data_IF_897570210311
#
_entry.id   IF_897570210311
#
_cell.length_a   1.000
_cell.length_b   1.000
_cell.length_c   1.000
_cell.angle_alpha   90.00
_cell.angle_beta   90.00
_cell.angle_gamma   90.00
#
_symmetry.space_group_name_H-M   'P 1'
#
loop_
_entity.id
_entity.type
_entity.pdbx_description
1 polymer ?
#
# COMPACT_ATOMS: atom_id res chain seq x y z
N UNK A 1 -14.08 2.91 -5.75
CA UNK A 1 -13.02 2.10 -6.09
C UNK A 1 -13.51 0.88 -5.72
N UNK A 2 -14.06 0.37 -4.57
CA UNK A 2 -14.56 -0.84 -4.05
C UNK A 2 -16.01 -1.39 -4.71
N UNK A 3 -16.80 -0.63 -5.15
CA UNK A 3 -18.12 -0.86 -5.25
C UNK A 3 -18.65 -0.92 -6.71
N UNK A 4 -17.72 -0.44 -7.27
CA UNK A 4 -17.84 -0.66 -9.18
C UNK A 4 -16.54 -0.56 -9.83
N UNK A 5 -16.32 -1.87 -10.86
CA UNK A 5 -15.04 -2.15 -11.12
C UNK A 5 -14.11 -2.99 -10.59
N UNK A 6 -13.61 -3.36 -11.99
CA UNK A 6 -12.41 -4.40 -11.56
C UNK A 6 -10.60 -3.65 -10.73
N UNK A 7 -10.50 -4.13 -9.92
CA UNK A 7 -9.23 -3.94 -9.50
C UNK A 7 -8.10 -3.36 -10.61
N UNK A 8 -7.79 -4.16 -11.31
CA UNK A 8 -7.69 -3.58 -12.44
C UNK A 8 -7.58 -2.23 -13.34
N UNK A 9 -8.88 -1.81 -13.12
CA UNK A 9 -9.18 -0.63 -14.05
C UNK A 9 -9.27 0.68 -12.80
N UNK A 10 -8.86 0.54 -11.34
CA UNK A 10 -8.23 1.62 -10.31
C UNK A 10 -6.96 1.66 -9.78
N UNK A 11 -6.11 0.72 -10.18
CA UNK A 11 -4.92 0.08 -9.44
C UNK A 11 -3.92 1.26 -10.38
N UNK A 12 -4.36 1.25 -11.70
CA UNK A 12 -3.08 2.37 -12.21
C UNK A 12 -3.21 3.74 -11.89
N UNK A 13 -4.66 4.21 -11.88
CA UNK A 13 -4.79 5.60 -11.20
C UNK A 13 -4.62 5.98 -10.46
N UNK A 14 -4.33 5.12 -9.27
CA UNK A 14 -3.90 5.23 -8.22
C UNK A 14 -2.59 5.18 -7.32
N UNK A 15 -1.99 4.29 -8.30
CA UNK A 15 -0.54 4.60 -9.17
C UNK A 15 0.15 5.40 -9.63
N UNK A 16 -0.65 6.29 -10.61
CA UNK A 16 -0.32 7.61 -11.03
C UNK A 16 0.05 9.10 -9.74
N UNK A 17 -1.37 8.35 -8.74
CA UNK A 17 -1.30 9.58 -7.54
C UNK A 17 0.00 8.89 -6.56
N UNK A 18 0.11 7.78 -6.42
CA UNK A 18 1.15 7.06 -5.15
C UNK A 18 2.51 7.62 -6.06
N UNK A 19 3.17 7.97 -7.55
CA UNK A 19 3.70 8.28 -7.89
C UNK A 19 4.15 9.51 -7.99
N UNK A 20 3.25 10.34 -8.15
CA UNK A 20 3.07 11.68 -8.15
C UNK A 20 3.57 12.54 -6.66
N UNK A 21 2.80 12.08 -6.12
CA UNK A 21 2.61 12.40 -4.36
C UNK A 21 4.24 12.03 -3.74
N UNK A 22 4.53 10.77 -3.61
CA UNK A 22 5.77 10.26 -3.17
C UNK A 22 7.16 10.63 -4.03
N UNK A 23 6.67 11.31 -5.46
CA UNK A 23 7.92 11.70 -6.02
C UNK A 23 8.41 13.70 -5.58
N UNK A 24 7.03 13.97 -5.52
CA UNK A 24 6.91 15.14 -4.79
C UNK A 24 7.89 15.24 -2.98
N UNK A 25 7.10 14.68 -2.51
CA UNK A 25 7.78 14.17 -1.17
C UNK A 25 8.97 14.05 -1.31
N UNK A 26 9.41 13.50 -1.91
CA UNK A 26 11.48 12.89 -2.21
C UNK A 26 12.09 13.99 -2.49
N UNK A 27 11.64 14.56 -3.38
CA UNK A 27 12.17 15.60 -4.57
C UNK A 27 13.49 16.47 -3.78
N UNK A 28 13.06 16.87 -2.28
CA UNK A 28 13.98 17.47 -1.42
C UNK A 28 14.60 16.57 -0.21
N UNK A 29 14.24 15.63 -0.20
CA UNK A 29 14.07 14.43 1.44
C UNK A 29 15.40 13.33 1.07
N UNK A 30 15.80 13.15 -0.02
CA UNK A 30 16.84 12.02 -0.17
C UNK A 30 17.59 11.95 0.71
N UNK A 31 18.32 12.94 1.44
CA UNK A 31 19.62 12.96 2.56
C UNK A 31 18.74 12.60 3.56
N UNK A 32 17.70 12.44 4.38
CA UNK A 32 17.20 11.27 4.96
C UNK A 32 16.47 10.30 5.12
N UNK A 33 16.63 9.27 3.92
CA UNK A 33 16.75 8.02 3.46
C UNK A 33 17.37 7.22 4.34
N UNK A 34 16.75 5.99 4.74
CA UNK A 34 18.03 4.98 5.63
C UNK A 34 18.16 3.87 4.28
N UNK A 35 19.35 4.53 3.63
CA UNK A 35 19.54 3.64 2.82
C UNK A 35 20.28 2.62 2.60
N UNK A 36 20.84 2.13 3.83
CA UNK A 36 21.37 1.03 4.52
C UNK A 36 20.72 -0.26 4.39
N UNK A 37 19.10 -0.06 5.23
CA UNK A 37 18.05 -0.64 5.23
C UNK A 37 16.98 -0.69 4.13
N UNK A 38 17.09 -0.19 3.31
CA UNK A 38 16.21 0.27 2.21
C UNK A 38 16.44 -1.03 1.54
N UNK A 39 18.45 -1.23 1.20
CA UNK A 39 19.23 -1.75 0.40
C UNK A 39 19.07 -3.24 1.07
N UNK A 40 19.06 -3.59 2.20
CA UNK A 40 18.97 -4.72 2.71
C UNK A 40 17.63 -5.42 2.97
N UNK A 41 16.41 -4.92 3.11
CA UNK A 41 15.22 -4.66 2.81
C UNK A 41 14.87 -5.74 1.54
N UNK A 42 15.37 -4.93 0.27
CA UNK A 42 15.02 -4.93 -1.36
C UNK A 42 14.93 -6.61 -1.42
N UNK A 43 15.95 -7.58 -1.44
CA UNK A 43 15.60 -8.77 -1.76
C UNK A 43 15.02 -10.05 -1.48
N UNK A 44 14.56 -9.34 0.19
CA UNK A 44 13.06 -10.01 0.55
C UNK A 44 11.65 -9.49 -0.34
N UNK A 45 11.54 -8.07 -0.58
CA UNK A 45 10.72 -7.48 -1.03
C UNK A 45 10.56 -7.65 -2.57
N UNK A 46 11.18 -7.69 -3.73
CA UNK A 46 11.39 -7.56 -4.80
C UNK A 46 10.65 -8.91 -5.56
N UNK A 47 11.19 -9.95 -5.34
CA UNK A 47 10.93 -10.84 -5.79
C UNK A 47 9.36 -11.26 -5.27
N UNK A 48 9.23 -11.05 -4.10
CA UNK A 48 7.52 -11.25 -3.91
C UNK A 48 6.91 -10.11 -4.92
N UNK A 49 6.83 -9.30 -4.47
CA UNK A 49 5.99 -8.00 -5.42
C UNK A 49 6.40 -8.32 -6.64
N UNK A 50 7.29 -9.00 -7.07
CA UNK A 50 7.16 -9.34 -9.21
C UNK A 50 5.84 -10.80 -8.83
N UNK A 51 6.09 -11.84 -7.61
CA UNK A 51 5.21 -12.83 -7.74
C UNK A 51 3.44 -12.22 -7.91
N UNK A 52 3.41 -11.22 -7.26
CA UNK A 52 2.24 -10.48 -6.68
C UNK A 52 1.77 -10.31 -7.72
N UNK A 53 2.24 -8.77 -8.60
CA UNK A 53 2.24 -8.30 -9.85
C UNK A 53 1.54 -9.58 -10.77
N UNK A 54 2.82 -10.52 -10.99
CA UNK A 54 2.38 -11.21 -12.12
C UNK A 54 1.00 -12.38 -11.54
N UNK A 55 0.76 -12.67 -10.51
CA UNK A 55 -0.79 -13.05 -10.14
C UNK A 55 -1.80 -11.89 -10.42
N UNK A 56 -1.58 -10.51 -9.84
CA UNK A 56 -2.58 -9.90 -10.54
C UNK A 56 -3.31 -9.40 -11.84
N UNK A 57 -2.48 -9.54 -13.01
CA UNK A 57 -2.41 -9.75 -14.32
C UNK A 57 -2.56 -11.19 -14.75
N UNK A 58 -2.30 -12.28 -13.93
CA UNK A 58 -2.62 -13.38 -14.66
C UNK A 58 -4.10 -13.71 -14.13
N UNK A 59 -4.38 -14.06 -13.03
CA UNK A 59 -5.27 -14.45 -12.48
C UNK A 59 -7.12 -13.44 -12.97
N UNK A 60 -7.95 -14.35 -12.74
CA UNK A 60 -9.69 -14.03 -13.11
C UNK A 60 -9.64 -12.66 -12.31
N UNK A 61 -10.35 -11.77 -12.60
CA UNK A 61 -10.70 -10.34 -12.04
C UNK A 61 -11.25 -10.93 -10.82
N UNK A 62 -12.53 -11.62 -10.40
CA UNK A 62 -12.91 -12.57 -9.14
C UNK A 62 -12.15 -12.99 -8.26
N UNK A 63 -11.43 -13.80 -8.76
CA UNK A 63 -10.17 -14.73 -7.93
C UNK A 63 -9.23 -13.33 -6.98
N UNK A 64 -8.85 -12.54 -7.96
CA UNK A 64 -8.42 -11.10 -7.52
C UNK A 64 -9.00 -10.01 -6.80
N UNK A 65 -9.87 -10.18 -6.66
CA UNK A 65 -11.37 -9.39 -6.00
C UNK A 65 -11.22 -9.82 -4.87
N UNK A 66 -11.45 -11.12 -4.31
CA UNK A 66 -11.24 -11.99 -3.21
C UNK A 66 -10.14 -12.10 -2.57
N UNK A 67 -9.13 -12.46 -3.44
CA UNK A 67 -7.80 -12.09 -2.45
C UNK A 67 -7.46 -10.76 -1.76
N UNK A 68 -7.85 -9.92 -2.72
CA UNK A 68 -7.36 -7.99 -2.18
C UNK A 68 -8.27 -8.14 -0.88
N UNK A 69 -9.64 -8.13 -1.34
CA UNK A 69 -10.37 -7.90 -0.01
C UNK A 69 -10.16 -8.87 1.44
N UNK A 70 -9.86 -10.19 1.11
CA UNK A 70 -9.25 -11.12 2.26
C UNK A 70 -8.55 -10.10 2.76
N UNK A 71 -7.20 -10.28 2.36
CA UNK A 71 -6.55 -9.01 2.70
C UNK A 71 -5.94 -8.32 3.35
N UNK A 72 -7.21 -7.20 2.71
CA UNK A 72 -7.75 -6.62 3.73
C UNK A 72 -8.29 -6.10 4.73
N UNK A 73 -9.22 -7.24 4.58
CA UNK A 73 -10.86 -7.59 5.62
C UNK A 73 -9.22 -7.97 7.04
N UNK A 74 -8.39 -9.04 6.78
CA UNK A 74 -7.36 -9.78 7.77
C UNK A 74 -6.85 -8.49 8.67
N UNK A 75 -6.43 -7.68 6.95
CA UNK A 75 -5.33 -6.55 7.80
C UNK A 75 -6.38 -5.39 9.01
N UNK A 76 -7.42 -5.21 8.01
CA UNK A 76 -8.35 -4.35 8.87
C UNK A 76 -8.88 -4.80 10.52
N UNK A 77 -8.98 -6.25 10.51
CA UNK A 77 -8.96 -7.02 11.98
C UNK A 77 -8.03 -7.01 12.58
N UNK A 78 -6.76 -6.83 12.67
CA UNK A 78 -5.40 -6.23 13.04
C UNK A 78 -5.33 -4.56 13.64
N UNK A 79 -6.38 -3.59 13.05
CA UNK A 79 -6.34 -2.66 13.45
C UNK A 79 -7.81 -2.52 14.56
N UNK A 80 -8.69 -2.98 14.43
CA UNK A 80 -10.02 -3.43 15.29
C UNK A 80 -9.23 -4.05 16.45
N UNK A 81 -9.13 -4.72 16.63
CA UNK A 81 -8.23 -5.54 17.67
C UNK A 81 -7.32 -5.02 18.63
N UNK A 82 -6.71 -3.57 17.49
CA UNK A 82 -5.21 -3.17 18.60
C UNK A 82 -4.05 -4.08 18.09
N UNK A 83 -3.68 -5.09 17.47
CA UNK A 83 -2.99 -6.09 17.34
C UNK A 83 -1.53 -5.35 16.86
N UNK A 84 -0.96 -5.58 17.98
CA UNK A 84 0.65 -5.25 17.59
C UNK A 84 1.54 -6.34 16.64
N UNK A 85 1.83 -5.72 15.56
CA UNK A 85 2.77 -7.22 15.19
C UNK A 85 3.88 -6.51 15.59
N UNK A 86 4.49 -7.37 16.43
CA UNK A 86 5.78 -7.77 17.11
C UNK A 86 7.18 -8.57 15.63
N UNK A 87 7.90 -7.77 15.51
CA UNK A 87 8.81 -8.41 14.20
C UNK A 87 9.95 -8.02 15.22
N UNK A 88 10.53 -8.85 15.81
CA UNK A 88 12.12 -8.88 16.52
C UNK A 88 13.10 -9.38 14.98
N UNK A 89 14.16 -8.87 15.14
CA UNK A 89 15.23 -9.07 13.94
C UNK A 89 15.07 -10.58 13.99
N UNK A 90 15.08 -10.96 12.50
CA UNK A 90 15.25 -12.29 11.84
C UNK A 90 14.28 -13.23 11.25
N UNK A 91 13.96 -13.81 11.35
CA UNK A 91 12.88 -14.87 10.23
C UNK A 91 11.63 -14.13 10.26
N UNK A 92 10.99 -13.50 11.33
CA UNK A 92 9.83 -13.13 11.23
C UNK A 92 9.68 -12.03 10.63
N UNK A 93 10.79 -10.79 10.67
CA UNK A 93 11.25 -9.84 9.68
C UNK A 93 10.80 -9.97 8.14
N UNK A 94 11.97 -11.50 8.18
CA UNK A 94 11.74 -11.41 6.55
C UNK A 94 10.45 -11.80 5.93
N UNK A 95 10.01 -12.85 6.55
CA UNK A 95 8.57 -13.10 6.38
C UNK A 95 7.49 -12.10 5.88
N UNK A 96 7.61 -10.90 7.22
CA UNK A 96 6.97 -10.13 6.82
C UNK A 96 6.76 -9.47 5.72
N UNK A 97 8.23 -9.20 5.50
CA UNK A 97 8.82 -8.42 4.35
C UNK A 97 8.30 -8.82 2.67
N UNK A 98 8.74 -10.42 2.93
CA UNK A 98 7.80 -11.10 1.77
C UNK A 98 6.57 -11.01 1.96
N UNK A 99 5.43 -11.40 3.01
CA UNK A 99 4.15 -11.21 2.79
C UNK A 99 3.93 -9.88 2.64
N UNK A 100 4.61 -8.86 2.96
CA UNK A 100 4.12 -7.19 2.31
C UNK A 100 4.63 -7.18 0.85
N UNK A 101 5.72 -7.57 0.51
CA UNK A 101 6.23 -7.44 -0.56
C UNK A 101 5.05 -7.95 -2.05
N UNK A 102 4.32 -9.45 -1.87
CA UNK A 102 3.91 -10.26 -2.49
C UNK A 102 2.30 -9.29 -2.66
N UNK A 103 1.87 -9.12 -1.26
CA UNK A 103 0.37 -7.93 -0.79
C UNK A 103 0.63 -6.38 -1.75
N UNK A 104 1.75 -6.38 -1.64
CA UNK A 104 1.83 -5.00 -2.60
C UNK A 104 2.02 -5.40 -3.84
N UNK A 105 2.11 -6.57 -4.31
CA UNK A 105 2.33 -6.99 -5.51
C UNK A 105 0.72 -7.02 -6.09
N UNK A 106 -0.04 -7.94 -5.68
CA UNK A 106 -1.61 -8.10 -5.67
C UNK A 106 -2.65 -7.14 -5.79
N UNK A 107 -2.25 -5.62 -4.57
CA UNK A 107 -2.79 -4.80 -3.94
C UNK A 107 -2.02 -3.63 -3.86
N UNK A 108 -2.34 -2.28 -3.54
CA UNK A 108 -1.59 -1.47 -3.39
C UNK A 108 -1.70 -1.76 -1.80
N UNK A 109 -2.04 -2.45 -0.74
CA UNK A 109 -2.11 -2.39 0.85
C UNK A 109 -1.52 -3.37 1.42
N UNK A 110 0.22 -3.64 0.57
CA UNK A 110 1.30 -3.99 1.67
C UNK A 110 1.93 -2.93 2.65
N UNK A 111 1.52 -1.94 2.49
CA UNK A 111 2.32 -0.65 2.91
C UNK A 111 2.17 -1.27 4.82
N UNK A 112 1.01 -1.69 5.40
CA UNK A 112 0.82 -1.86 6.96
C UNK A 112 1.87 -3.29 7.29
N UNK A 113 2.40 -4.13 6.13
CA UNK A 113 3.06 -5.03 7.01
C UNK A 113 4.62 -4.29 6.73
N UNK A 114 4.83 -3.77 5.63
CA UNK A 114 6.32 -3.06 5.95
C UNK A 114 6.96 -1.96 6.47
N UNK A 115 5.66 -1.47 6.36
CA UNK A 115 5.30 -0.53 7.93
C UNK A 115 6.17 -1.03 9.06
N UNK A 116 5.52 -1.67 9.41
CA UNK A 116 5.55 -2.59 11.07
C UNK A 116 7.22 -2.99 11.19
N UNK A 117 7.94 -3.63 10.05
CA UNK A 117 8.87 -3.99 9.85
C UNK A 117 10.06 -3.13 9.55
N UNK A 118 9.78 -1.67 9.23
CA UNK A 118 10.74 -0.75 8.90
C UNK A 118 10.75 -0.11 10.32
N UNK A 119 9.52 -0.01 10.92
CA UNK A 119 9.61 0.91 12.39
C UNK A 119 10.08 0.39 13.37
N UNK A 120 10.62 -0.92 13.22
CA UNK A 120 11.29 -1.87 14.02
C UNK A 120 12.95 -1.58 13.97
N UNK A 121 13.53 -1.17 12.48
CA UNK A 121 14.78 -0.74 12.15
C UNK A 121 15.35 0.11 11.34
N UNK A 122 14.52 1.20 11.79
CA UNK A 122 14.97 2.55 11.12
C UNK A 122 14.69 3.37 12.58
N UNK A 123 15.06 4.57 12.51
CA UNK A 123 15.04 5.58 13.38
C UNK A 123 14.13 6.09 12.62
N UNK A 124 12.71 6.74 13.37
CA UNK A 124 12.21 7.41 13.06
C UNK A 124 12.07 8.59 12.64
N UNK A 125 12.89 9.43 12.85
CA UNK A 125 13.58 10.92 11.80
C UNK A 125 13.83 10.21 10.47
N UNK A 126 13.94 8.88 10.08
CA UNK A 126 14.29 8.67 8.30
C UNK A 126 13.07 8.00 7.73
N UNK A 127 12.13 7.21 9.22
CA UNK A 127 11.12 6.44 8.70
C UNK A 127 9.87 6.59 7.17
N UNK A 128 9.90 8.03 7.67
CA UNK A 128 8.81 8.54 6.72
C UNK A 128 9.24 8.30 4.88
N UNK A 129 10.72 9.31 4.83
CA UNK A 129 10.91 9.32 3.79
C UNK A 129 11.86 7.95 3.48
N UNK A 130 12.41 7.34 4.19
CA UNK A 130 12.35 5.50 3.08
C UNK A 130 11.25 5.01 3.07
N UNK A 131 10.41 4.66 4.11
CA UNK A 131 9.05 4.43 3.22
C UNK A 131 8.39 5.28 1.94
N UNK A 132 8.68 6.15 1.69
CA UNK A 132 8.20 7.12 0.66
C UNK A 132 8.93 6.39 -0.44
N UNK A 133 10.74 6.09 -0.82
CA UNK A 133 11.19 5.46 -1.41
C UNK A 133 10.92 4.06 -2.05
N UNK A 134 10.30 3.74 -1.12
CA UNK A 134 9.70 1.88 -1.14
C UNK A 134 8.58 1.86 -1.46
N UNK A 135 8.01 2.65 -1.14
CA UNK A 135 6.55 2.80 -2.36
C UNK A 135 6.59 3.29 -3.65
N UNK A 136 7.79 4.43 -3.82
CA UNK A 136 7.86 4.87 -5.56
C UNK A 136 8.47 4.24 -5.68
N UNK A 137 9.38 3.07 -5.50
CA UNK A 137 9.46 2.07 -6.01
C UNK A 137 9.07 0.73 -6.79
N UNK A 138 8.46 0.32 -5.39
CA UNK A 138 7.42 -0.49 -5.92
C UNK A 138 6.10 -0.46 -6.56
N UNK A 139 5.53 1.30 -6.52
CA UNK A 139 4.82 1.49 -7.58
C UNK A 139 4.89 1.56 -9.26
N UNK A 140 6.44 1.88 -9.11
CA UNK A 140 7.19 2.15 -10.19
C UNK A 140 7.27 0.40 -11.04
N UNK A 141 7.49 -0.53 -10.10
CA UNK A 141 7.32 -1.58 -10.79
C UNK A 141 5.84 -2.01 -11.07
N UNK A 142 4.88 -1.75 -10.52
CA UNK A 142 3.83 -2.40 -10.95
C UNK A 142 3.75 -1.82 -12.14
N UNK A 143 3.77 -0.42 -12.04
CA UNK A 143 2.74 0.78 -13.42
C UNK A 143 4.02 -0.24 -14.61
N UNK A 144 4.97 -0.25 -14.42
CA UNK A 144 5.92 -0.69 -15.48
C UNK A 144 5.67 -2.18 -15.53
N UNK A 145 5.15 -2.97 -14.89
CA UNK A 145 4.38 -4.04 -15.45
C UNK A 145 3.32 -3.83 -16.41
N UNK A 146 2.28 -3.01 -16.05
CA UNK A 146 0.79 -2.75 -16.71
C UNK A 146 1.14 -1.95 -17.93
N UNK A 147 1.93 -0.92 -18.35
CA UNK A 147 2.43 -0.79 -19.88
C UNK A 147 2.87 -1.79 -20.50
N UNK A 148 3.61 -2.99 -19.68
CA UNK A 148 4.78 -4.04 -20.60
C UNK A 148 2.89 -4.86 -21.04
N UNK A 149 2.47 -5.11 -20.25
CA UNK A 149 1.01 -5.69 -20.28
C UNK A 149 0.02 -5.00 -21.24
N UNK A 150 0.08 -3.75 -21.57
CA UNK A 150 -0.93 -3.25 -22.11
C UNK A 150 -2.31 -2.87 -21.70
N UNK A 151 -2.16 -3.25 -20.10
CA UNK A 151 -3.19 -2.50 -19.53
C UNK A 151 -3.33 -1.22 -19.36
N UNK A 152 -4.84 -1.17 -20.18
CA UNK A 152 -5.59 0.10 -19.84
C UNK A 152 -5.58 1.33 -18.81
N UNK A 153 -4.76 2.12 -19.21
CA UNK A 153 -4.49 3.66 -18.15
C UNK A 153 -5.51 4.46 -18.81
N UNK A 154 -6.22 5.36 -17.97
CA UNK A 154 -6.84 6.11 -17.92
C UNK A 154 -6.40 7.06 -17.37
N UNK A 155 -5.59 7.99 -18.53
CA UNK A 155 -4.36 9.01 -18.08
C UNK A 155 -4.87 10.43 -17.86
N UNK A 156 -6.24 10.39 -18.62
CA UNK A 156 -7.24 11.93 -18.98
C UNK A 156 -7.89 11.83 -17.42
N UNK A 157 -8.36 10.98 -16.30
CA UNK A 157 -9.17 10.68 -15.67
C UNK A 157 -7.89 10.95 -14.50
N UNK A 158 -7.05 10.08 -14.38
CA UNK A 158 -5.71 9.86 -13.29
C UNK A 158 -5.16 11.44 -13.04
N UNK A 159 -5.30 12.37 -14.30
CA UNK A 159 -4.54 13.62 -14.54
C UNK A 159 -5.80 14.54 -13.58
N UNK A 160 -6.83 14.48 -14.36
CA UNK A 160 -8.10 15.02 -13.63
C UNK A 160 -8.29 15.05 -12.13
N UNK A 161 -8.06 13.86 -11.43
CA UNK A 161 -7.69 13.61 -10.41
C UNK A 161 -6.67 13.68 -9.14
N UNK A 162 -5.61 14.43 -9.81
CA UNK A 162 -4.55 15.00 -9.23
C UNK A 162 -5.18 16.42 -8.40
N UNK A 163 -5.91 17.54 -8.11
CA UNK A 163 -5.99 18.67 -7.76
C UNK A 163 -7.43 17.84 -6.41
N UNK A 164 -8.08 16.74 -6.96
CA UNK A 164 -8.82 16.61 -5.51
C UNK A 164 -8.27 15.79 -4.35
N UNK A 165 -7.54 15.12 -5.28
CA UNK A 165 -6.18 14.31 -4.30
C UNK A 165 -4.95 14.89 -3.40
N UNK A 166 -5.02 16.39 -4.09
CA UNK A 166 -3.56 17.24 -3.39
C UNK A 166 -4.74 17.28 -2.30
N UNK A 167 -5.73 18.33 -2.57
CA UNK A 167 -6.91 18.52 -1.27
C UNK A 167 -7.01 17.72 -0.49
N UNK A 168 -7.17 16.27 -0.45
CA UNK A 168 -7.53 15.47 0.31
C UNK A 168 -5.89 15.35 0.81
N UNK A 169 -5.31 15.31 0.35
CA UNK A 169 -3.45 15.34 0.77
C UNK A 169 -3.16 16.73 1.88
N UNK A 170 -3.87 17.21 1.47
CA UNK A 170 -3.63 18.81 2.66
C UNK A 170 -3.92 18.81 3.55
N UNK A 171 -5.75 18.25 3.82
CA UNK A 171 -6.41 18.12 4.85
C UNK A 171 -6.05 16.75 5.30
N UNK A 172 -5.33 16.23 4.89
CA UNK A 172 -4.91 14.82 5.55
C UNK A 172 -3.64 14.46 6.60
N UNK A 173 -2.65 15.83 5.88
CA UNK A 173 -1.64 16.38 6.78
C UNK A 173 -1.70 17.51 7.81
N UNK A 174 -2.95 17.97 7.98
CA UNK A 174 -3.50 18.99 8.65
C UNK A 174 -4.15 17.96 9.85
N UNK A 175 -4.97 17.17 9.35
CA UNK A 175 -5.53 15.75 10.70
C UNK A 175 -4.48 14.95 10.79
N UNK A 176 -3.70 15.03 10.76
CA UNK A 176 -2.50 13.72 10.83
C UNK A 176 -2.19 14.12 11.95
N UNK A 177 -1.30 15.66 12.31
CA UNK A 177 -0.71 16.08 13.53
C UNK A 177 -1.95 15.98 14.39
N UNK A 178 -3.46 16.09 14.36
CA UNK A 178 -4.58 15.71 15.42
C UNK A 178 -4.46 14.29 15.79
N UNK A 179 -4.60 13.56 14.75
CA UNK A 179 -4.48 12.08 14.89
C UNK A 179 -3.84 11.00 15.46
N UNK A 180 -2.69 11.68 15.65
CA UNK A 180 -1.24 11.29 16.02
C UNK A 180 -1.74 10.96 17.85
N UNK A 181 -1.90 12.09 18.41
CA UNK A 181 -2.43 12.13 19.87
C UNK A 181 -3.30 10.77 20.25
N UNK A 182 -4.10 10.22 19.38
CA UNK A 182 -5.40 9.21 19.88
C UNK A 182 -5.19 8.51 18.38
N UNK A 183 -3.77 7.81 18.13
CA UNK A 183 -3.57 6.46 16.88
C UNK A 183 -4.13 5.39 17.46
N UNK A 184 -4.46 4.70 18.50
CA UNK A 184 -5.29 3.58 18.79
C UNK A 184 -6.48 3.81 18.74
N UNK A 185 -7.57 4.93 18.86
CA UNK A 185 -8.85 5.18 18.66
C UNK A 185 -9.29 5.36 17.26
N UNK A 186 -8.29 6.28 16.22
CA UNK A 186 -8.23 6.25 15.08
C UNK A 186 -8.47 4.68 14.08
N UNK A 187 -7.12 4.37 14.64
CA UNK A 187 -7.05 2.53 14.04
C UNK A 187 -7.91 1.81 13.75
N UNK A 188 -9.16 2.02 14.99
CA UNK A 188 -9.74 1.14 15.23
C UNK A 188 -11.38 1.81 14.19
N UNK A 189 -11.66 3.07 14.04
CA UNK A 189 -12.44 3.34 13.32
C UNK A 189 -12.25 2.95 11.94
N UNK A 190 -11.14 3.67 11.43
CA UNK A 190 -10.70 2.98 9.86
C UNK A 190 -10.90 1.29 9.68
N UNK A 191 -10.33 0.93 10.62
CA UNK A 191 -10.14 -0.78 10.64
C UNK A 191 -11.69 -0.89 10.55
N UNK A 192 -12.59 -0.78 11.07
CA UNK A 192 -14.16 -0.60 11.01
C UNK A 192 -14.43 -0.28 9.94
N UNK A 193 -14.36 0.81 9.40
CA UNK A 193 -15.09 1.19 8.39
C UNK A 193 -14.32 0.08 7.10
N UNK A 194 -13.02 -0.68 7.32
CA UNK A 194 -12.79 -0.84 5.87
C UNK A 194 -13.07 -2.50 6.24
N UNK A 195 -13.25 -2.78 7.54
CA UNK A 195 -14.13 -4.42 7.53
C UNK A 195 -15.20 -4.38 6.63
N UNK A 196 -16.05 -3.31 7.33
CA UNK A 196 -17.67 -3.25 6.65
C UNK A 196 -17.55 -3.04 5.22
N UNK A 197 -16.56 -2.66 4.37
CA UNK A 197 -16.19 -2.16 2.90
C UNK A 197 -16.12 -3.45 2.46
N UNK A 198 -15.23 -4.25 3.07
CA UNK A 198 -14.57 -6.05 2.62
C UNK A 198 -15.70 -6.63 2.64
N UNK A 199 -16.40 -6.64 3.45
CA UNK A 199 -17.92 -8.07 3.69
C UNK A 199 -18.75 -7.31 2.81
N UNK A 200 -19.15 -5.94 2.28
CA UNK A 200 -20.03 -5.86 1.46
C UNK A 200 -19.31 -5.71 -0.21
N UNK A 201 -17.69 -5.66 -0.36
CA UNK A 201 -16.82 -6.22 -1.37
C UNK A 201 -17.29 -7.70 -1.64
N UNK A 202 -17.17 -8.34 -0.68
CA UNK A 202 -17.09 -9.75 -0.53
C UNK A 202 -18.28 -10.20 -0.75
N UNK A 203 -19.32 -10.04 -0.57
CA UNK A 203 -20.85 -10.17 -0.58
C UNK A 203 -21.14 -10.01 -2.09
N UNK A 204 -20.71 -9.09 -2.43
CA UNK A 204 -21.06 -8.76 -4.32
C UNK A 204 -20.35 -9.95 -4.73
N UNK A 205 -19.12 -10.32 -4.77
CA UNK A 205 -18.42 -11.26 -5.46
C UNK A 205 -19.13 -12.57 -5.34
N UNK A 206 -20.32 -12.78 -4.33
CA UNK A 206 -20.39 -14.01 -4.51
C UNK A 206 -22.58 -14.15 -5.02
N UNK A 207 -22.96 -13.01 -4.94
CA UNK A 207 -24.19 -12.82 -5.61
C UNK A 207 -23.76 -12.33 -6.68
#
# INVERSE_FOLDING_TARGET
>A
MLVKGSPIDWLPIIGIHLLFFSGIALANNLDTVDWKYFKKSLPWILPAKVVGVIGLISLPPTVMTIIVYSITFIYALTWVINFKIASSEGWASRLLLILGGYISGTSLNGAPLLVAVYMQNIDIKKLRNTLFVLWFLLVMIKMSAFVIVDVYINWQFSLMLIPVAALGHFVGLKVHDRVIENDTIFKRWMGGALVLICIAGLTKVFT
#
